data_IF_370634378564
#
_entry.id   IF_370634378564
#
_cell.length_a   1.000
_cell.length_b   1.000
_cell.length_c   1.000
_cell.angle_alpha   90.00
_cell.angle_beta   90.00
_cell.angle_gamma   90.00
#
_symmetry.space_group_name_H-M   'P 1'
#
loop_
_entity.id
_entity.type
_entity.pdbx_description
1 polymer ?
#
# COMPACT_ATOMS: atom_id res chain seq x y z
N UNK A 1 -5.31 13.78 -14.56
CA UNK A 1 -5.49 14.60 -13.77
C UNK A 1 -5.58 16.09 -13.69
N UNK A 2 -6.96 16.15 -13.16
CA UNK A 2 -7.24 17.96 -13.61
C UNK A 2 -7.31 18.24 -12.08
N UNK A 3 -6.46 19.45 -11.75
CA UNK A 3 -6.42 19.90 -10.62
C UNK A 3 -8.11 20.92 -10.27
N UNK A 4 -8.56 20.12 -8.79
CA UNK A 4 -9.89 20.85 -8.26
C UNK A 4 -10.23 21.80 -8.37
N UNK A 5 -8.77 22.55 -7.73
CA UNK A 5 -8.93 23.90 -7.56
C UNK A 5 -7.43 25.12 -7.78
N UNK A 6 -7.71 25.93 -7.94
CA UNK A 6 -6.25 26.82 -8.94
C UNK A 6 -5.74 27.15 -7.15
N UNK A 7 -4.12 27.06 -7.05
CA UNK A 7 -3.66 27.61 -6.43
C UNK A 7 -3.65 29.15 -5.87
N UNK A 8 -3.86 29.11 -4.80
CA UNK A 8 -4.16 30.66 -4.35
C UNK A 8 -2.76 31.57 -5.14
N UNK A 9 -3.24 32.60 -5.38
CA UNK A 9 -2.21 33.75 -6.75
C UNK A 9 -1.42 34.44 -5.72
N UNK A 10 -1.21 34.63 -4.32
CA UNK A 10 -0.43 34.49 -2.81
C UNK A 10 0.95 33.82 -3.18
N UNK A 11 1.03 32.67 -3.51
CA UNK A 11 2.01 31.62 -3.62
C UNK A 11 2.96 32.31 -4.93
N UNK A 12 2.31 33.13 -5.89
CA UNK A 12 3.24 33.31 -7.05
C UNK A 12 4.55 34.11 -6.28
N UNK A 13 5.37 34.19 -7.18
CA UNK A 13 7.18 33.93 -6.98
C UNK A 13 7.78 34.00 -5.88
N UNK A 14 7.13 32.87 -5.16
CA UNK A 14 7.63 32.41 -3.71
C UNK A 14 8.19 30.93 -4.47
N UNK A 15 9.49 30.37 -3.54
CA UNK A 15 9.91 29.34 -3.31
C UNK A 15 8.73 28.17 -2.90
N UNK A 16 7.88 27.46 -3.16
CA UNK A 16 7.11 27.20 -2.32
C UNK A 16 7.19 25.16 -2.51
N UNK A 17 7.06 24.49 -1.59
CA UNK A 17 7.30 23.01 -2.01
C UNK A 17 5.15 22.48 -1.95
N UNK A 18 5.14 22.13 -3.30
CA UNK A 18 3.25 21.58 -3.45
C UNK A 18 3.70 20.06 -3.50
N UNK A 19 2.18 19.23 -2.44
CA UNK A 19 2.48 18.18 -2.38
C UNK A 19 0.46 17.78 -3.13
N UNK A 20 0.79 16.92 -4.08
CA UNK A 20 -0.21 16.24 -4.32
C UNK A 20 -0.48 15.16 -4.15
N UNK A 21 -1.63 15.04 -3.84
CA UNK A 21 -2.20 13.35 -3.27
C UNK A 21 -2.62 12.80 -4.73
N UNK A 22 -2.01 11.98 -5.82
CA UNK A 22 -2.53 11.40 -6.44
C UNK A 22 -3.54 10.41 -6.40
N UNK A 23 -3.63 9.51 -5.38
CA UNK A 23 -4.72 8.94 -5.20
C UNK A 23 -4.59 8.43 -3.41
N UNK A 24 -6.24 8.69 -2.89
CA UNK A 24 -6.80 8.20 -1.45
C UNK A 24 -7.72 7.16 -1.93
N UNK A 25 -7.66 6.21 -0.66
CA UNK A 25 -8.98 5.33 -0.87
C UNK A 25 -10.22 5.77 0.06
N UNK A 26 -10.90 5.19 -0.62
CA UNK A 26 -12.59 5.75 -0.43
C UNK A 26 -13.12 5.50 1.32
N UNK A 27 -12.32 4.60 1.45
CA UNK A 27 -12.64 3.90 2.94
C UNK A 27 -10.79 3.02 3.35
N UNK A 28 -11.38 3.09 5.01
CA UNK A 28 -10.03 2.22 5.61
C UNK A 28 -9.70 0.91 4.82
N UNK A 29 -8.30 0.96 4.22
CA UNK A 29 -7.85 -0.85 3.95
C UNK A 29 -6.74 -1.01 4.37
N UNK A 30 -6.65 -2.70 4.24
CA UNK A 30 -5.70 -3.13 4.35
C UNK A 30 -3.71 -2.94 3.34
N UNK A 31 -3.24 -2.21 4.45
CA UNK A 31 -1.91 -1.63 4.09
C UNK A 31 -0.63 -2.61 4.71
N UNK A 32 0.51 -2.73 4.08
CA UNK A 32 1.85 -3.35 4.35
C UNK A 32 2.77 -2.48 3.56
N UNK A 33 4.11 -2.80 4.16
CA UNK A 33 5.31 -2.30 3.56
C UNK A 33 5.28 -2.85 1.85
N UNK A 34 5.81 -1.54 1.07
CA UNK A 34 5.67 -2.43 -0.33
C UNK A 34 6.80 -3.45 -0.78
N UNK A 35 7.89 -3.97 0.35
CA UNK A 35 8.57 -4.70 0.66
C UNK A 35 8.43 -5.75 1.05
N UNK A 36 6.88 -6.36 1.65
CA UNK A 36 6.49 -7.27 1.53
C UNK A 36 5.81 -7.85 1.06
N UNK A 37 5.50 -7.33 -0.02
CA UNK A 37 4.90 -8.16 -1.50
C UNK A 37 5.86 -8.27 -2.38
N UNK A 38 5.66 -9.70 -2.78
CA UNK A 38 6.71 -10.49 -4.05
C UNK A 38 5.63 -11.05 -5.42
N UNK A 39 6.13 -11.01 -6.26
CA UNK A 39 5.39 -11.57 -7.63
C UNK A 39 6.00 -13.23 -7.44
N UNK A 40 4.90 -13.65 -7.87
CA UNK A 40 4.97 -15.47 -7.94
C UNK A 40 5.09 -15.83 -9.61
N UNK A 41 5.69 -16.65 -9.65
CA UNK A 41 6.47 -16.95 -11.11
C UNK A 41 4.82 -17.18 -11.86
N UNK A 42 3.79 -17.10 -11.39
CA UNK A 42 2.47 -16.73 -12.36
C UNK A 42 1.87 -15.50 -12.61
N UNK A 43 2.78 -14.41 -12.02
CA UNK A 43 2.60 -13.09 -11.95
C UNK A 43 1.61 -12.70 -10.95
N UNK A 44 1.05 -13.57 -10.03
CA UNK A 44 0.41 -13.20 -8.71
C UNK A 44 1.20 -12.50 -7.91
N UNK A 45 0.47 -11.78 -6.89
CA UNK A 45 1.32 -11.23 -5.82
C UNK A 45 0.52 -11.80 -4.63
N UNK A 46 1.74 -12.01 -3.69
CA UNK A 46 1.87 -12.94 -2.61
C UNK A 46 2.88 -12.20 -1.59
N UNK A 47 2.53 -12.65 -0.30
CA UNK A 47 3.44 -12.37 1.00
C UNK A 47 3.28 -13.07 1.99
N UNK A 48 4.30 -13.32 2.63
CA UNK A 48 4.05 -14.24 3.71
C UNK A 48 3.91 -13.49 5.09
N UNK A 49 2.43 -13.90 5.60
CA UNK A 49 2.20 -13.84 6.96
C UNK A 49 2.82 -14.80 8.35
N UNK A 50 3.14 -14.43 9.41
CA UNK A 50 3.99 -14.71 10.39
C UNK A 50 2.86 -15.06 11.62
N UNK A 51 2.66 -16.01 11.86
CA UNK A 51 1.77 -16.33 13.13
C UNK A 51 2.35 -16.57 14.63
N UNK A 52 1.42 -16.24 15.38
CA UNK A 52 2.23 -16.19 17.02
C UNK A 52 2.83 -17.03 17.58
N UNK A 53 2.95 -18.63 16.55
CA UNK A 53 3.63 -19.75 16.56
C UNK A 53 4.74 -19.49 15.74
N UNK A 54 5.40 -18.43 15.23
CA UNK A 54 6.36 -18.25 14.34
C UNK A 54 6.04 -19.06 12.75
N UNK A 55 4.48 -19.68 12.29
CA UNK A 55 4.89 -20.60 10.99
C UNK A 55 4.24 -19.13 10.39
N UNK A 56 5.02 -19.50 9.48
CA UNK A 56 5.09 -18.45 7.94
C UNK A 56 3.80 -18.83 6.77
N UNK A 57 3.26 -18.48 6.76
CA UNK A 57 1.80 -19.03 5.52
C UNK A 57 1.84 -17.68 4.44
N UNK A 58 2.33 -18.18 3.46
CA UNK A 58 2.37 -17.76 1.93
C UNK A 58 0.59 -17.22 1.96
N UNK A 59 0.09 -16.21 1.22
CA UNK A 59 -1.16 -15.65 1.43
C UNK A 59 -1.02 -14.40 0.32
N UNK A 60 -1.55 -15.20 -0.84
CA UNK A 60 -2.12 -14.84 -2.19
C UNK A 60 -2.72 -13.37 -1.97
N UNK A 61 -2.31 -12.48 -2.71
CA UNK A 61 -3.06 -10.86 -2.82
C UNK A 61 -3.09 -10.24 -3.69
N UNK A 62 -4.42 -9.44 -3.93
CA UNK A 62 -4.50 -8.32 -5.11
C UNK A 62 -4.00 -7.21 -4.26
N UNK A 63 -3.07 -6.47 -5.01
CA UNK A 63 -2.09 -5.23 -4.69
C UNK A 63 -3.83 -4.06 -5.13
N UNK A 64 -3.76 -3.01 -4.47
CA UNK A 64 -4.06 -1.49 -4.86
C UNK A 64 -3.23 -0.58 -4.89
N UNK A 65 -3.55 0.60 -4.35
CA UNK A 65 -2.90 1.96 -4.32
C UNK A 65 -1.44 1.69 -3.40
N UNK A 66 -1.22 2.06 -4.01
CA UNK A 66 0.49 2.65 -3.54
C UNK A 66 1.05 4.28 -2.87
N UNK A 67 1.47 3.92 -1.82
CA UNK A 67 1.88 5.06 -1.18
C UNK A 67 2.58 5.51 -0.21
N UNK A 68 3.63 6.34 0.13
CA UNK A 68 3.81 6.43 1.79
C UNK A 68 4.68 5.57 1.93
N UNK A 69 5.50 4.08 0.74
CA UNK A 69 5.94 3.06 1.34
C UNK A 69 5.08 1.84 1.64
N UNK A 70 3.81 2.08 1.09
CA UNK A 70 2.64 1.02 1.50
C UNK A 70 2.37 0.86 0.38
N UNK A 71 1.29 -0.55 0.09
CA UNK A 71 0.48 -1.09 -0.90
C UNK A 71 -0.69 -1.25 0.45
N UNK A 72 -1.42 -1.07 -0.21
CA UNK A 72 -3.34 -1.65 -0.20
C UNK A 72 -3.13 -3.38 -0.69
N UNK A 73 -3.22 -4.11 0.13
CA UNK A 73 -3.98 -5.36 -0.40
C UNK A 73 -5.40 -6.09 -0.06
N UNK A 74 -5.62 -6.69 -0.97
CA UNK A 74 -7.28 -7.22 -1.00
C UNK A 74 -6.85 -8.18 -0.85
N UNK A 75 -6.74 -9.78 -0.06
CA UNK A 75 -6.53 -11.10 0.20
C UNK A 75 -7.62 -11.72 -0.62
N UNK A 76 -7.23 -12.64 -1.70
CA UNK A 76 -7.87 -13.68 -2.14
C UNK A 76 -8.80 -14.06 -1.18
N UNK A 77 -8.32 -14.92 -0.62
CA UNK A 77 -8.89 -16.30 0.18
C UNK A 77 -9.26 -15.83 2.03
N UNK A 78 -9.45 -14.31 1.85
CA UNK A 78 -9.88 -14.15 3.37
C UNK A 78 -8.69 -14.12 4.15
N UNK A 79 -7.47 -14.41 4.22
CA UNK A 79 -6.50 -15.02 5.09
C UNK A 79 -5.60 -13.89 5.89
N UNK A 80 -6.10 -12.48 6.23
CA UNK A 80 -5.54 -11.60 6.67
C UNK A 80 -6.33 -10.49 7.27
N UNK A 81 -5.46 -10.19 8.54
CA UNK A 81 -6.96 -8.91 9.30
C UNK A 81 -5.30 -7.83 9.46
N UNK A 82 -5.83 -6.75 9.84
CA UNK A 82 -4.90 -5.77 10.66
C UNK A 82 -4.20 -6.33 11.92
N UNK A 83 -3.15 -6.00 12.06
CA UNK A 83 -2.29 -6.66 13.37
C UNK A 83 -1.42 -7.36 12.80
N UNK A 84 -1.63 -8.12 11.43
CA UNK A 84 -0.96 -9.47 11.09
C UNK A 84 0.34 -9.24 10.89
N UNK A 85 1.09 -9.89 11.17
CA UNK A 85 3.29 -9.77 10.81
C UNK A 85 3.33 -10.29 9.50
N UNK A 86 3.95 -9.60 9.08
CA UNK A 86 4.45 -10.19 7.40
C UNK A 86 5.64 -9.60 7.64
N UNK A 87 6.77 -10.48 7.11
CA UNK A 87 8.14 -10.43 6.69
C UNK A 87 8.11 -9.60 5.24
N UNK A 88 9.43 -8.57 5.66
CA UNK A 88 9.61 -7.60 5.06
C UNK A 88 11.12 -7.34 4.25
N UNK A 89 11.67 -8.33 4.41
CA UNK A 89 13.32 -8.75 4.02
C UNK A 89 13.75 -10.12 4.52
N UNK A 90 14.58 -11.03 3.94
CA UNK A 90 15.82 -11.92 4.52
C UNK A 90 17.29 -11.24 4.37
#
# INVERSE_FOLDING_TARGET
MRAETPLDAKLANQNVRVVVVAAATASAVLVVPVAAVSSRADGQAQLTRVDRDHSEHRVAVTPGITGGGYIEITPVDGALAAGDLVVIGR
#
